data_IF_884150837363
#
_entry.id   IF_884150837363
#
_cell.length_a   1.000
_cell.length_b   1.000
_cell.length_c   1.000
_cell.angle_alpha   90.00
_cell.angle_beta   90.00
_cell.angle_gamma   90.00
#
_symmetry.space_group_name_H-M   'P 1'
#
loop_
_entity.id
_entity.type
_entity.pdbx_description
1 polymer ?
#
# COMPACT_ATOMS: atom_id res chain seq x y z
N UNK A 1 36.23 18.91 -3.96
CA UNK A 1 36.07 19.13 -5.00
C UNK A 1 34.71 19.34 -5.06
N UNK A 2 34.43 20.26 -5.51
CA UNK A 2 33.30 20.43 -5.31
C UNK A 2 32.68 20.83 -6.88
N UNK A 3 31.99 19.44 -7.09
CA UNK A 3 31.49 19.04 -8.12
C UNK A 3 30.15 20.03 -8.53
N UNK A 4 30.17 21.12 -9.13
CA UNK A 4 29.20 22.59 -9.61
C UNK A 4 28.05 21.58 -10.89
N UNK A 5 26.70 22.11 -9.98
CA UNK A 5 25.29 20.57 -10.33
C UNK A 5 25.77 20.85 -12.19
N UNK A 6 26.13 19.95 -12.86
CA UNK A 6 25.85 20.21 -14.28
C UNK A 6 25.16 19.56 -15.18
N UNK A 7 23.97 20.63 -15.78
CA UNK A 7 22.80 20.57 -16.54
C UNK A 7 22.87 19.43 -17.19
N UNK A 8 23.88 19.40 -18.08
CA UNK A 8 24.06 18.42 -19.31
C UNK A 8 23.97 17.07 -19.37
N UNK A 9 23.95 16.30 -17.40
CA UNK A 9 22.86 14.82 -17.81
C UNK A 9 21.70 14.86 -17.27
N UNK A 10 20.62 15.37 -17.35
CA UNK A 10 19.36 15.47 -16.99
C UNK A 10 19.01 13.98 -16.50
N UNK A 11 19.37 13.24 -17.12
CA UNK A 11 18.75 11.58 -17.26
C UNK A 11 19.86 11.16 -15.69
N UNK A 12 20.79 11.55 -15.43
CA UNK A 12 21.29 10.75 -14.29
C UNK A 12 20.37 11.75 -12.72
N UNK A 13 20.16 12.60 -12.56
CA UNK A 13 19.52 13.38 -11.66
C UNK A 13 18.02 13.32 -11.49
N UNK A 14 17.71 13.02 -12.52
CA UNK A 14 16.38 13.26 -12.96
C UNK A 14 15.95 11.95 -13.66
N UNK A 15 15.46 10.95 -13.15
CA UNK A 15 15.28 9.68 -14.37
C UNK A 15 13.90 9.97 -14.87
N UNK A 16 13.97 9.53 -16.79
CA UNK A 16 13.11 9.72 -17.26
C UNK A 16 11.89 8.96 -16.85
N UNK A 17 11.44 7.90 -17.19
CA UNK A 17 10.14 7.37 -16.18
C UNK A 17 9.99 8.54 -15.35
N UNK A 18 9.85 8.93 -14.16
CA UNK A 18 9.95 9.88 -13.13
C UNK A 18 9.48 11.17 -14.31
N UNK A 19 10.67 11.81 -15.31
CA UNK A 19 10.21 12.94 -16.09
C UNK A 19 8.67 12.69 -16.76
N UNK A 20 8.66 11.59 -17.54
CA UNK A 20 7.60 11.31 -18.22
C UNK A 20 6.04 11.09 -17.54
N UNK A 21 6.23 10.93 -16.09
CA UNK A 21 4.87 10.61 -15.30
C UNK A 21 4.45 12.36 -15.59
N UNK A 22 5.38 13.44 -14.65
CA UNK A 22 5.01 14.86 -14.34
C UNK A 22 4.80 15.48 -15.95
N UNK A 23 5.16 14.81 -16.98
CA UNK A 23 5.24 15.81 -18.51
C UNK A 23 3.15 15.52 -19.03
N UNK A 24 3.16 13.90 -18.44
CA UNK A 24 1.87 13.29 -18.94
C UNK A 24 0.82 14.02 -18.15
N UNK A 25 0.84 14.32 -16.97
CA UNK A 25 -0.16 14.84 -16.20
C UNK A 25 -0.35 16.55 -16.68
N UNK A 26 0.83 17.01 -16.92
CA UNK A 26 1.01 18.97 -17.49
C UNK A 26 0.22 18.83 -18.90
N UNK A 27 0.38 18.28 -19.63
CA UNK A 27 -0.03 17.84 -21.02
C UNK A 27 -1.58 18.02 -20.87
N UNK A 28 -2.07 16.79 -20.29
CA UNK A 28 -3.89 16.79 -20.40
C UNK A 28 -4.33 17.30 -19.46
N UNK A 29 -3.94 18.25 -18.64
CA UNK A 29 -4.27 19.50 -18.27
C UNK A 29 -5.63 20.41 -18.65
N UNK A 30 -6.90 19.87 -18.12
CA UNK A 30 -7.96 20.97 -18.68
C UNK A 30 -7.54 22.51 -18.76
N UNK A 31 -8.07 23.19 -20.00
CA UNK A 31 -7.52 24.46 -19.95
C UNK A 31 -5.98 25.22 -20.16
N UNK A 32 -4.90 24.66 -20.31
CA UNK A 32 -3.48 24.51 -20.36
C UNK A 32 -3.23 24.43 -21.54
N UNK A 33 -2.99 25.06 -22.38
CA UNK A 33 -2.61 24.92 -23.75
C UNK A 33 -1.21 24.50 -23.94
N UNK A 34 -0.51 23.77 -23.56
CA UNK A 34 1.22 23.19 -24.27
C UNK A 34 1.39 22.26 -24.87
N UNK A 35 2.59 22.47 -25.79
CA UNK A 35 3.16 21.48 -26.37
C UNK A 35 3.91 20.44 -25.19
N UNK A 36 4.07 18.72 -25.85
CA UNK A 36 5.22 18.28 -24.69
C UNK A 36 6.34 18.67 -24.98
N UNK A 37 6.73 19.18 -25.73
CA UNK A 37 7.68 19.79 -25.77
C UNK A 37 8.48 20.67 -24.63
N UNK A 38 7.35 21.94 -24.90
CA UNK A 38 7.24 23.11 -23.91
C UNK A 38 7.10 22.34 -22.48
N UNK A 39 6.68 21.15 -22.41
CA UNK A 39 5.93 20.49 -20.88
C UNK A 39 7.27 19.58 -20.64
N UNK A 40 8.18 19.22 -21.44
CA UNK A 40 8.96 18.47 -21.18
C UNK A 40 10.25 19.67 -20.37
N UNK A 41 10.21 20.82 -21.39
CA UNK A 41 11.24 21.58 -20.62
C UNK A 41 10.80 22.75 -19.70
N UNK A 42 9.73 22.25 -18.62
CA UNK A 42 9.07 23.10 -17.76
C UNK A 42 9.86 22.23 -17.08
N UNK A 43 9.32 20.58 -17.02
CA UNK A 43 9.33 19.94 -15.75
C UNK A 43 11.05 19.43 -15.66
N UNK A 44 11.71 19.80 -16.79
CA UNK A 44 13.58 19.40 -16.46
C UNK A 44 13.43 20.81 -15.83
N UNK A 45 13.20 22.32 -16.04
CA UNK A 45 13.47 23.53 -15.42
C UNK A 45 12.86 23.20 -13.56
N UNK A 46 12.05 22.75 -13.38
CA UNK A 46 11.45 22.30 -12.39
C UNK A 46 12.13 21.60 -11.33
N UNK A 47 12.94 20.61 -12.07
CA UNK A 47 13.83 19.71 -11.57
C UNK A 47 14.78 20.01 -10.91
N UNK A 48 15.25 21.13 -11.73
CA UNK A 48 16.66 22.21 -11.58
C UNK A 48 16.24 22.88 -10.59
N UNK A 49 15.38 23.86 -10.27
CA UNK A 49 15.10 24.44 -9.39
C UNK A 49 14.99 23.82 -7.86
N UNK A 50 14.43 22.41 -8.14
CA UNK A 50 14.59 21.93 -6.98
C UNK A 50 15.90 21.25 -6.22
N UNK A 51 16.66 20.78 -7.18
CA UNK A 51 18.10 20.39 -6.49
C UNK A 51 19.07 21.42 -6.19
N UNK A 52 18.81 22.97 -6.84
CA UNK A 52 19.10 24.28 -6.45
C UNK A 52 18.94 24.48 -4.90
N UNK A 53 18.18 24.58 -4.87
CA UNK A 53 17.26 24.51 -3.04
C UNK A 53 17.53 23.57 -2.23
N UNK A 54 17.98 22.51 -2.60
CA UNK A 54 18.32 21.32 -1.49
C UNK A 54 19.71 21.51 -1.33
N UNK A 55 20.54 22.13 -2.12
CA UNK A 55 22.32 22.35 -2.06
C UNK A 55 22.56 21.10 -2.33
N UNK A 56 21.87 19.72 -2.87
CA UNK A 56 22.48 18.97 -3.66
C UNK A 56 22.43 18.77 -5.09
N UNK A 57 24.30 18.63 -5.24
CA UNK A 57 24.44 18.21 -6.43
C UNK A 57 24.09 17.12 -7.55
N UNK A 58 23.84 15.55 -6.61
CA UNK A 58 23.99 14.56 -7.25
C UNK A 58 22.94 13.69 -6.48
N UNK A 59 21.58 13.87 -5.89
CA UNK A 59 20.36 13.20 -5.61
C UNK A 59 19.48 12.73 -6.89
N UNK A 60 19.33 11.57 -7.29
CA UNK A 60 18.44 11.30 -7.80
C UNK A 60 16.94 11.81 -7.28
N UNK A 61 16.16 12.33 -8.41
CA UNK A 61 14.97 12.91 -7.92
C UNK A 61 13.93 12.16 -7.65
N UNK A 62 13.12 11.52 -7.12
CA UNK A 62 12.21 10.52 -6.81
C UNK A 62 10.81 10.82 -7.39
N UNK A 63 10.89 12.26 -6.45
CA UNK A 63 9.58 13.17 -6.48
C UNK A 63 9.97 15.01 -6.70
N UNK A 64 9.09 15.35 -7.54
CA UNK A 64 9.01 16.86 -7.13
C UNK A 64 8.28 17.58 -6.08
N UNK A 65 8.35 18.67 -5.67
CA UNK A 65 7.23 19.61 -4.40
C UNK A 65 6.63 20.89 -5.39
N UNK A 66 5.55 21.22 -5.00
CA UNK A 66 5.15 21.82 -5.71
C UNK A 66 5.52 23.52 -5.05
N UNK A 67 6.56 23.36 -3.88
CA UNK A 67 7.19 24.93 -2.92
C UNK A 67 8.52 24.86 -3.37
N UNK A 68 8.95 25.84 -4.78
CA UNK A 68 10.20 26.10 -5.16
C UNK A 68 9.85 27.19 -5.16
N UNK A 69 11.05 27.63 -4.32
CA UNK A 69 11.53 28.97 -4.13
C UNK A 69 12.26 29.50 -5.31
N UNK A 70 12.27 31.05 -5.31
CA UNK A 70 12.77 31.32 -6.75
C UNK A 70 14.79 31.01 -6.74
N UNK A 71 14.88 30.68 -7.79
CA UNK A 71 16.49 30.00 -8.35
C UNK A 71 16.97 30.77 -9.49
N UNK A 72 18.38 30.76 -9.73
CA UNK A 72 19.09 31.36 -10.76
C UNK A 72 19.30 30.49 -11.82
N UNK A 73 18.53 31.20 -13.38
CA UNK A 73 18.97 30.09 -14.18
C UNK A 73 19.65 30.86 -15.32
N UNK A 74 21.37 30.30 -15.72
CA UNK A 74 21.35 31.76 -17.03
C UNK A 74 20.95 30.65 -18.43
N UNK A 75 20.72 31.15 -19.52
CA UNK A 75 20.59 31.17 -20.63
C UNK A 75 21.04 29.80 -21.33
N UNK A 76 22.71 29.57 -20.78
CA UNK A 76 23.07 28.46 -20.80
C UNK A 76 22.50 27.31 -20.09
N UNK A 77 22.48 27.27 -19.15
CA UNK A 77 21.91 26.28 -17.96
C UNK A 77 20.44 25.90 -19.03
N UNK A 78 19.42 26.63 -19.09
CA UNK A 78 18.49 26.44 -19.66
C UNK A 78 18.53 25.51 -21.06
N UNK A 79 19.42 26.09 -21.94
CA UNK A 79 19.66 25.18 -22.91
C UNK A 79 20.19 24.07 -23.09
N UNK A 80 21.36 23.59 -22.12
CA UNK A 80 21.78 22.20 -21.82
C UNK A 80 20.82 21.83 -21.02
N UNK A 81 19.60 22.02 -20.38
CA UNK A 81 18.74 21.19 -19.59
C UNK A 81 17.54 20.87 -21.03
N UNK A 82 17.16 22.17 -22.05
CA UNK A 82 16.24 21.45 -22.73
C UNK A 82 16.72 20.68 -24.08
N UNK A 83 17.98 21.06 -24.41
CA UNK A 83 18.47 20.25 -25.47
C UNK A 83 19.59 19.26 -25.46
N UNK A 84 19.03 18.41 -24.25
CA UNK A 84 20.32 17.50 -23.91
C UNK A 84 20.61 16.65 -25.17
N UNK A 85 19.99 16.16 -26.10
CA UNK A 85 19.76 15.38 -27.29
C UNK A 85 19.51 16.37 -28.59
N UNK A 86 19.86 17.63 -28.99
CA UNK A 86 19.95 18.14 -30.09
C UNK A 86 20.86 19.45 -29.31
N UNK A 87 21.57 19.97 -30.97
CA UNK A 87 22.31 21.62 -30.65
C UNK A 87 21.58 22.86 -30.27
N UNK A 88 20.80 23.02 -29.76
CA UNK A 88 20.15 24.19 -29.09
C UNK A 88 21.17 25.07 -28.89
N UNK A 89 20.40 26.71 -28.88
CA UNK A 89 21.63 27.45 -28.70
C UNK A 89 21.08 28.18 -27.16
N UNK A 90 21.68 29.15 -26.60
CA UNK A 90 21.25 30.00 -25.33
C UNK A 90 20.07 30.88 -25.54
N UNK A 91 20.48 31.00 -26.37
CA UNK A 91 18.98 32.30 -27.44
C UNK A 91 18.03 31.63 -27.86
N UNK A 92 17.99 30.76 -27.99
CA UNK A 92 16.60 29.66 -28.13
C UNK A 92 16.09 29.25 -26.91
N UNK A 93 17.30 28.98 -25.58
CA UNK A 93 16.49 28.54 -24.67
C UNK A 93 16.17 29.50 -24.13
N UNK A 94 16.06 31.20 -24.16
CA UNK A 94 15.76 32.30 -23.52
C UNK A 94 14.31 32.42 -24.08
N UNK A 95 14.75 32.06 -25.39
CA UNK A 95 13.06 32.25 -26.32
C UNK A 95 11.96 31.29 -25.65
N UNK A 96 12.29 30.35 -25.16
CA UNK A 96 11.52 29.19 -25.21
C UNK A 96 11.24 29.65 -23.01
N UNK A 97 12.10 29.94 -22.31
CA UNK A 97 11.61 30.33 -21.30
C UNK A 97 10.54 31.51 -20.88
N UNK A 98 10.38 32.66 -22.07
CA UNK A 98 9.35 33.47 -22.58
C UNK A 98 8.22 33.04 -22.95
N UNK A 99 8.30 31.96 -23.34
CA UNK A 99 7.06 30.96 -23.86
C UNK A 99 6.44 30.47 -23.06
N UNK A 100 7.44 29.87 -21.80
CA UNK A 100 6.84 29.27 -20.57
C UNK A 100 6.04 30.43 -20.13
N UNK A 101 6.87 31.21 -19.93
CA UNK A 101 6.46 32.76 -18.72
C UNK A 101 5.07 33.37 -19.27
N UNK A 102 4.90 33.30 -21.02
CA UNK A 102 3.64 33.92 -21.29
C UNK A 102 2.09 32.69 -21.08
N UNK A 103 2.86 31.42 -20.48
CA UNK A 103 1.19 30.79 -20.79
C UNK A 103 1.78 30.61 -18.78
N UNK A 104 2.12 32.02 -18.16
CA UNK A 104 2.10 31.62 -16.45
C UNK A 104 2.77 30.50 -15.62
N UNK A 105 3.24 29.66 -16.56
CA UNK A 105 4.14 28.61 -15.69
C UNK A 105 4.99 29.22 -15.03
N UNK A 106 5.72 30.49 -15.22
CA UNK A 106 7.08 30.52 -14.63
C UNK A 106 7.17 32.29 -14.78
N UNK A 107 7.77 33.07 -13.52
CA UNK A 107 8.14 34.22 -13.75
C UNK A 107 9.38 34.57 -14.05
N UNK A 108 9.86 35.73 -14.30
CA UNK A 108 11.41 36.38 -14.64
C UNK A 108 11.64 37.75 -13.43
N UNK A 109 12.55 37.73 -12.77
CA UNK A 109 12.44 38.24 -11.57
C UNK A 109 13.86 39.29 -12.39
N UNK A 110 14.38 39.42 -11.29
CA UNK A 110 15.96 40.54 -11.79
C UNK A 110 17.04 39.58 -12.02
N UNK A 111 17.62 40.14 -12.83
CA UNK A 111 19.23 39.41 -13.51
C UNK A 111 20.29 39.97 -12.90
N UNK A 112 21.11 39.08 -12.41
CA UNK A 112 22.75 39.63 -11.92
C UNK A 112 23.57 40.10 -13.36
N UNK A 113 23.16 39.88 -14.58
CA UNK A 113 24.09 39.94 -15.92
C UNK A 113 24.34 38.64 -16.02
N UNK A 114 24.21 37.60 -15.65
CA UNK A 114 24.77 36.14 -16.43
C UNK A 114 23.26 35.47 -16.31
N UNK A 115 22.56 35.27 -14.60
CA UNK A 115 21.71 34.58 -14.96
C UNK A 115 20.38 35.32 -14.80
N UNK A 116 19.03 35.13 -14.85
CA UNK A 116 17.64 35.44 -14.67
C UNK A 116 17.52 34.85 -13.34
N UNK A 117 16.74 35.20 -12.42
CA UNK A 117 16.10 34.85 -11.22
C UNK A 117 14.53 34.08 -11.85
N UNK A 118 14.46 32.94 -11.36
CA UNK A 118 13.02 32.40 -12.27
C UNK A 118 12.24 31.94 -10.94
N UNK A 119 11.38 32.49 -10.90
CA UNK A 119 10.29 31.63 -10.34
C UNK A 119 9.07 30.99 -10.72
N UNK A 120 8.57 29.31 -10.45
CA UNK A 120 8.08 28.41 -11.11
C UNK A 120 6.76 28.86 -10.58
N UNK A 121 5.68 28.58 -11.64
CA UNK A 121 4.08 29.08 -10.95
C UNK A 121 3.63 27.49 -11.66
N UNK A 122 3.68 26.43 -10.33
CA UNK A 122 3.08 25.32 -10.64
C UNK A 122 1.43 25.35 -10.03
N UNK A 123 0.44 25.23 -11.21
CA UNK A 123 -1.05 25.40 -10.84
C UNK A 123 -1.17 24.33 -9.49
N UNK A 124 -2.21 24.92 -8.53
CA UNK A 124 -2.76 23.89 -7.72
C UNK A 124 -3.66 22.69 -8.30
N UNK A 125 -4.09 22.80 -9.71
CA UNK A 125 -4.89 21.77 -10.42
C UNK A 125 -4.26 20.90 -10.87
N UNK A 126 -2.47 20.80 -11.00
CA UNK A 126 -1.41 19.73 -11.76
C UNK A 126 -1.83 18.56 -10.77
N UNK A 127 -2.26 17.91 -10.84
CA UNK A 127 -2.15 16.04 -10.25
C UNK A 127 -0.63 15.49 -10.36
N UNK A 128 -0.25 16.19 -8.93
CA UNK A 128 1.22 15.44 -9.00
C UNK A 128 1.12 13.95 -8.44
N UNK A 129 2.48 12.86 -9.25
CA UNK A 129 2.53 12.33 -8.43
C UNK A 129 2.75 11.57 -7.32
N UNK A 130 1.96 11.09 -6.23
CA UNK A 130 2.15 11.28 -4.69
C UNK A 130 3.44 10.23 -4.95
N UNK A 131 4.30 11.00 -3.97
CA UNK A 131 5.68 10.29 -2.92
C UNK A 131 5.06 9.02 -2.66
N UNK A 132 5.61 8.08 -3.74
CA UNK A 132 5.51 6.50 -3.22
C UNK A 132 6.44 6.85 -2.10
N UNK A 133 5.94 7.04 -0.55
CA UNK A 133 6.86 6.60 0.76
C UNK A 133 7.51 5.32 -0.10
N UNK A 134 9.14 5.42 0.73
CA UNK A 134 9.22 4.01 0.10
C UNK A 134 9.05 3.31 1.79
N UNK A 135 7.92 3.02 1.78
CA UNK A 135 7.43 2.52 3.18
C UNK A 135 8.05 1.07 3.14
N UNK A 136 9.06 1.15 4.60
CA UNK A 136 9.07 -0.41 5.00
C UNK A 136 7.92 -0.61 5.92
N UNK A 137 7.90 -2.16 5.78
CA UNK A 137 6.59 -2.77 6.76
C UNK A 137 7.22 -3.76 7.91
N UNK A 138 6.61 -3.44 9.01
CA UNK A 138 7.10 -5.03 9.81
C UNK A 138 5.64 -5.09 10.57
N UNK A 139 5.82 -6.54 11.11
CA UNK A 139 4.53 -7.30 11.79
C UNK A 139 5.15 -7.02 13.14
N UNK A 140 3.35 -6.00 13.58
CA UNK A 140 3.49 -6.11 15.09
C UNK A 140 2.24 -6.66 16.18
N UNK A 141 2.03 -6.90 17.64
CA UNK A 141 0.86 -6.79 18.45
C UNK A 141 -0.16 -5.86 17.95
N UNK A 142 -1.67 -6.05 17.90
CA UNK A 142 -2.69 -5.21 17.74
C UNK A 142 -2.74 -5.01 19.16
N UNK A 143 -2.96 -3.46 19.02
CA UNK A 143 -3.57 -2.94 19.88
C UNK A 143 -5.10 -2.69 19.95
N UNK A 144 -6.03 -3.24 20.88
CA UNK A 144 -7.16 -2.90 20.25
C UNK A 144 -7.42 -1.26 20.71
N UNK A 145 -6.97 -0.17 21.79
CA UNK A 145 -6.66 1.35 21.54
C UNK A 145 -6.53 1.75 20.76
N UNK A 146 -5.79 1.67 19.94
CA UNK A 146 -4.93 2.46 18.89
C UNK A 146 -5.43 1.94 17.73
N UNK A 147 -5.29 0.31 17.14
CA UNK A 147 -5.58 -0.29 15.80
C UNK A 147 -7.01 -0.40 15.40
N UNK A 148 -7.49 -0.79 16.29
CA UNK A 148 -9.13 -0.98 16.36
C UNK A 148 -9.76 -0.64 15.08
N UNK A 149 -9.73 0.95 15.22
CA UNK A 149 -10.33 1.71 14.38
C UNK A 149 -10.25 1.47 12.76
N UNK A 150 -8.62 1.72 12.66
CA UNK A 150 -8.19 1.57 11.52
C UNK A 150 -8.58 0.20 11.08
N UNK A 151 -8.14 -0.77 11.84
CA UNK A 151 -8.45 -2.28 11.33
C UNK A 151 -9.48 -2.31 10.91
N UNK A 152 -10.58 -1.60 11.61
CA UNK A 152 -12.57 -2.22 11.22
C UNK A 152 -12.34 -1.41 9.86
N UNK A 153 -11.57 -0.50 9.39
CA UNK A 153 -12.03 0.06 8.11
C UNK A 153 -10.80 -0.71 7.15
N UNK A 154 -10.52 -1.30 6.97
CA UNK A 154 -9.41 -2.40 6.57
C UNK A 154 -10.48 -3.21 6.03
N UNK A 155 -11.34 -4.21 6.65
CA UNK A 155 -11.62 -5.31 7.07
C UNK A 155 -13.18 -4.55 6.50
N UNK A 156 -13.45 -3.13 6.64
CA UNK A 156 -15.11 -2.94 6.03
C UNK A 156 -14.90 -2.66 4.42
N UNK A 157 -13.60 -2.53 4.12
CA UNK A 157 -13.12 -2.45 2.79
C UNK A 157 -13.41 -3.92 1.83
N UNK A 158 -12.85 -4.92 2.80
CA UNK A 158 -12.88 -6.30 2.34
C UNK A 158 -14.01 -7.04 2.43
N UNK A 159 -15.28 -6.82 3.39
CA UNK A 159 -16.89 -6.27 3.20
C UNK A 159 -17.53 -6.13 2.43
N UNK A 160 -16.78 -5.22 1.50
CA UNK A 160 -17.57 -4.05 0.66
C UNK A 160 -18.42 -4.80 -0.20
N UNK A 161 -18.13 -5.63 -0.05
CA UNK A 161 -18.65 -6.61 -1.47
C UNK A 161 -20.17 -6.92 -1.37
N UNK A 162 -20.53 -6.93 -0.18
CA UNK A 162 -22.04 -7.30 0.22
C UNK A 162 -22.92 -5.87 -0.34
N UNK A 163 -23.57 -6.32 -1.28
CA UNK A 163 -24.79 -4.79 -1.76
C UNK A 163 -25.29 -4.16 -0.53
N UNK A 164 -26.06 -5.25 0.44
CA UNK A 164 -27.04 -4.62 1.61
C UNK A 164 -26.16 -4.58 2.75
N UNK A 165 -25.26 -3.72 2.76
CA UNK A 165 -24.84 -3.19 3.79
C UNK A 165 -25.77 -2.43 4.78
N UNK A 166 -25.36 -2.75 6.25
CA UNK A 166 -25.71 -2.03 7.37
C UNK A 166 -24.36 -0.83 7.72
N UNK A 167 -25.23 0.36 8.04
CA UNK A 167 -24.72 1.61 8.14
C UNK A 167 -23.59 1.05 9.70
N UNK A 168 -24.11 0.34 10.31
CA UNK A 168 -23.27 0.35 11.50
C UNK A 168 -22.32 -0.91 11.24
N UNK A 169 -21.78 -1.62 10.39
CA UNK A 169 -21.47 -2.58 10.35
C UNK A 169 -19.57 -1.59 10.60
N UNK A 170 -18.98 -1.01 10.43
CA UNK A 170 -18.22 -0.43 10.96
C UNK A 170 -17.80 -0.41 12.78
N UNK A 171 -18.96 0.14 13.30
CA UNK A 171 -19.18 -0.07 14.61
C UNK A 171 -19.29 -1.70 14.96
N UNK A 172 -19.62 -2.81 14.29
CA UNK A 172 -19.89 -3.94 14.87
C UNK A 172 -18.67 -4.58 14.43
N UNK A 173 -17.92 -4.42 13.24
CA UNK A 173 -16.44 -4.78 13.37
C UNK A 173 -15.68 -4.90 14.01
N UNK A 174 -15.63 -3.22 14.84
CA UNK A 174 -15.05 -2.46 16.07
C UNK A 174 -14.89 -3.32 16.80
N UNK A 175 -16.69 -3.75 17.51
CA UNK A 175 -16.50 -4.23 18.69
C UNK A 175 -16.60 -5.85 18.65
N UNK A 176 -16.28 -6.35 17.58
CA UNK A 176 -16.13 -7.58 17.45
C UNK A 176 -14.22 -8.32 17.93
N UNK A 177 -13.78 -7.12 16.59
CA UNK A 177 -12.54 -7.76 17.10
C UNK A 177 -11.91 -6.91 18.22
N UNK A 178 -12.49 -5.99 19.41
CA UNK A 178 -12.08 -5.60 20.08
C UNK A 178 -12.65 -6.81 21.61
N UNK A 179 -13.35 -7.75 21.13
CA UNK A 179 -13.89 -8.98 21.79
C UNK A 179 -12.99 -10.07 21.51
N UNK A 180 -12.38 -10.36 20.12
CA UNK A 180 -11.74 -11.12 20.16
C UNK A 180 -10.14 -10.86 20.43
N UNK A 181 -10.01 -9.51 21.23
CA UNK A 181 -8.92 -9.43 21.69
C UNK A 181 -8.80 -9.49 23.70
N UNK A 182 -9.98 -9.66 24.02
CA UNK A 182 -10.07 -9.75 24.66
C UNK A 182 -10.19 -11.07 25.46
N UNK A 183 -10.79 -11.86 24.26
CA UNK A 183 -10.68 -13.79 24.66
C UNK A 183 -9.01 -14.00 24.29
N UNK A 184 -8.47 -13.86 23.27
CA UNK A 184 -7.06 -14.34 23.43
C UNK A 184 -6.64 -13.15 22.08
N UNK A 185 -5.91 -12.47 22.99
CA UNK A 185 -5.18 -11.26 22.29
C UNK A 185 -3.53 -11.47 21.63
N UNK A 186 -2.86 -12.94 21.92
CA UNK A 186 -1.50 -13.14 21.20
C UNK A 186 -1.92 -13.78 19.85
N UNK A 187 -3.41 -14.02 19.46
CA UNK A 187 -3.90 -13.85 17.96
C UNK A 187 -3.80 -13.30 17.37
N UNK A 188 -3.63 -12.14 17.47
CA UNK A 188 -4.03 -10.48 16.98
C UNK A 188 -3.09 -10.26 16.50
N UNK A 189 -2.58 -9.60 15.24
CA UNK A 189 -1.55 -9.38 14.41
C UNK A 189 -1.50 -8.40 13.46
N UNK A 190 -0.88 -6.88 13.53
CA UNK A 190 -0.55 -6.11 12.39
C UNK A 190 0.41 -6.14 11.78
N UNK A 191 0.49 -5.83 10.29
CA UNK A 191 1.43 -5.19 9.65
C UNK A 191 0.84 -3.70 9.78
N UNK A 192 2.08 -3.24 10.30
CA UNK A 192 2.30 -1.47 10.16
C UNK A 192 3.42 -0.92 9.22
N UNK A 193 2.90 0.18 8.77
CA UNK A 193 4.30 1.34 8.09
C UNK A 193 5.10 1.79 8.90
N UNK A 194 6.25 2.04 8.54
CA UNK A 194 7.55 2.05 9.30
C UNK A 194 7.05 3.70 9.87
N UNK A 195 7.30 4.25 9.19
CA UNK A 195 6.89 5.89 9.23
C UNK A 195 6.05 6.53 10.36
N UNK A 196 4.81 5.64 9.93
CA UNK A 196 3.57 6.13 10.77
C UNK A 196 3.21 5.25 11.82
N UNK A 197 3.58 4.36 11.86
CA UNK A 197 3.34 3.03 12.60
C UNK A 197 1.74 2.41 13.28
N UNK A 198 0.73 3.41 11.67
CA UNK A 198 -0.20 2.72 11.33
C UNK A 198 -0.61 1.38 11.06
N UNK A 199 -1.42 0.38 11.05
CA UNK A 199 -1.90 -0.71 10.43
C UNK A 199 -2.57 -0.82 9.04
N UNK A 200 -1.42 -1.29 8.28
CA UNK A 200 -1.90 -1.27 6.74
C UNK A 200 -2.05 -2.65 6.76
N UNK A 201 -2.18 -3.68 7.36
CA UNK A 201 -2.23 -5.42 7.19
C UNK A 201 -3.01 -5.67 9.16
N UNK A 202 -3.84 -6.97 8.95
CA UNK A 202 -4.24 -7.64 10.06
C UNK A 202 -4.41 -8.86 9.83
N UNK A 203 -4.12 -9.51 10.95
CA UNK A 203 -4.52 -11.14 11.18
C UNK A 203 -4.82 -11.72 12.31
N UNK A 204 -5.94 -12.34 12.29
CA UNK A 204 -6.44 -12.97 13.33
C UNK A 204 -7.06 -13.94 13.45
N UNK A 205 -5.73 -15.10 14.47
CA UNK A 205 -5.75 -16.78 14.65
C UNK A 205 -6.58 -16.78 16.09
N UNK A 206 -7.37 -17.27 16.42
CA UNK A 206 -8.02 -17.75 17.05
C UNK A 206 -8.61 -19.34 17.53
N UNK A 207 -7.82 -19.66 18.56
CA UNK A 207 -7.78 -20.92 18.93
C UNK A 207 -9.67 -21.02 19.16
N UNK A 208 -9.80 -22.14 18.07
CA UNK A 208 -11.79 -22.73 18.35
C UNK A 208 -12.12 -23.37 19.78
N UNK A 209 -12.91 -23.49 20.32
CA UNK A 209 -13.88 -24.20 21.10
C UNK A 209 -13.67 -25.76 20.87
N UNK A 210 -13.59 -26.45 21.09
CA UNK A 210 -14.21 -28.12 20.92
C UNK A 210 -15.70 -27.89 20.59
N UNK A 211 -16.62 -27.39 21.10
CA UNK A 211 -17.83 -27.12 20.94
C UNK A 211 -18.39 -26.41 19.49
N UNK A 212 -16.76 -25.81 19.06
CA UNK A 212 -17.21 -24.87 17.84
C UNK A 212 -17.06 -25.89 16.54
N UNK A 213 -16.44 -27.10 16.61
CA UNK A 213 -15.66 -27.92 15.52
C UNK A 213 -16.55 -28.32 15.03
N UNK A 214 -17.77 -28.71 15.00
CA UNK A 214 -19.00 -29.00 14.16
C UNK A 214 -18.84 -28.14 13.24
N UNK A 215 -18.86 -26.73 13.52
CA UNK A 215 -19.42 -25.97 12.55
C UNK A 215 -18.29 -25.88 11.73
N UNK A 216 -17.60 -26.28 11.64
CA UNK A 216 -15.94 -26.39 9.84
C UNK A 216 -16.78 -27.70 8.93
N UNK A 217 -17.69 -28.50 9.66
CA UNK A 217 -18.38 -29.09 9.04
C UNK A 217 -20.21 -28.65 7.96
N UNK A 218 -20.08 -27.10 9.38
CA UNK A 218 -21.32 -26.66 8.48
C UNK A 218 -20.80 -25.25 7.56
N UNK A 219 -22.25 -24.69 7.08
CA UNK A 219 -22.20 -24.08 5.60
C UNK A 219 -21.26 -22.80 6.38
N UNK A 220 -20.36 -22.35 5.30
CA UNK A 220 -19.40 -21.78 6.29
C UNK A 220 -20.40 -19.86 6.84
N UNK A 221 -20.98 -19.81 5.67
CA UNK A 221 -21.94 -18.63 6.03
C UNK A 221 -22.01 -18.26 7.48
N UNK A 222 -22.51 -19.69 8.26
CA UNK A 222 -23.36 -20.10 9.30
C UNK A 222 -22.51 -18.94 10.34
N UNK A 223 -20.52 -19.35 10.27
CA UNK A 223 -19.90 -18.87 11.10
C UNK A 223 -19.05 -17.50 10.78
N UNK A 224 -19.40 -16.66 9.60
CA UNK A 224 -19.25 -15.80 9.25
C UNK A 224 -20.22 -14.84 10.70
N UNK A 225 -19.09 -13.69 11.27
CA UNK A 225 -19.87 -12.51 12.60
C UNK A 225 -19.92 -11.54 11.79
N UNK A 226 -19.12 -11.16 11.08
CA UNK A 226 -18.73 -9.82 10.56
C UNK A 226 -19.48 -9.17 9.51
N UNK A 227 -20.09 -10.19 8.79
CA UNK A 227 -20.59 -9.94 7.21
C UNK A 227 -22.30 -9.83 7.22
N UNK A 228 -22.95 -10.36 8.69
CA UNK A 228 -24.23 -10.36 8.32
C UNK A 228 -25.18 -9.40 8.53
N UNK A 229 -26.29 -9.29 8.15
CA UNK A 229 -27.40 -8.61 8.78
C UNK A 229 -28.23 -9.24 9.49
N UNK A 230 -28.30 -10.23 9.55
CA UNK A 230 -28.72 -11.10 10.58
C UNK A 230 -28.27 -10.96 11.55
N UNK A 231 -28.20 -10.11 12.82
CA UNK A 231 -27.24 -9.23 13.54
C UNK A 231 -27.44 -11.23 14.50
N UNK A 232 -26.15 -11.40 15.03
CA UNK A 232 -26.22 -12.61 16.36
C UNK A 232 -25.52 -11.92 16.96
N UNK A 233 -26.19 -11.38 18.74
CA UNK A 233 -25.12 -10.77 19.36
C UNK A 233 -23.96 -11.75 19.68
N UNK A 234 -24.21 -13.16 19.85
CA UNK A 234 -22.91 -13.50 20.37
C UNK A 234 -22.33 -14.42 18.57
N UNK A 235 -20.64 -14.59 18.38
CA UNK A 235 -20.10 -15.28 18.01
C UNK A 235 -20.27 -16.49 17.73
N UNK A 236 -19.90 -17.14 16.60
CA UNK A 236 -20.82 -18.60 16.10
C UNK A 236 -19.77 -19.57 16.56
N UNK A 237 -18.72 -19.23 16.68
CA UNK A 237 -17.18 -19.65 16.97
C UNK A 237 -16.29 -19.20 18.17
N UNK A 238 -16.68 -19.69 18.96
CA UNK A 238 -16.31 -19.57 20.55
C UNK A 238 -14.78 -19.97 20.85
N UNK A 239 -13.98 -19.17 21.23
CA UNK A 239 -12.57 -19.07 21.32
C UNK A 239 -12.25 -19.91 22.57
N UNK A 240 -11.57 -20.85 22.34
CA UNK A 240 -10.66 -22.00 23.59
C UNK A 240 -10.00 -20.67 24.50
N UNK A 241 -10.03 -21.53 26.01
CA UNK A 241 -9.25 -21.36 26.94
C UNK A 241 -7.86 -21.30 26.57
N UNK A 242 -6.84 -20.58 26.97
CA UNK A 242 -5.35 -21.29 26.69
C UNK A 242 -5.24 -22.51 27.88
N UNK A 243 -4.42 -23.11 27.00
CA UNK A 243 -3.98 -24.73 27.91
C UNK A 243 -5.26 -25.49 27.66
N UNK A 244 -6.35 -25.89 26.66
CA UNK A 244 -7.19 -26.47 26.73
C UNK A 244 -7.15 -27.84 26.25
N UNK A 245 -6.75 -28.84 26.36
CA UNK A 245 -6.43 -30.18 25.72
C UNK A 245 -7.22 -30.15 24.38
N UNK A 246 -8.38 -30.19 24.76
CA UNK A 246 -9.53 -30.48 23.58
C UNK A 246 -9.50 -29.69 22.23
N UNK A 247 -8.46 -28.43 22.07
CA UNK A 247 -8.36 -27.79 21.48
C UNK A 247 -7.88 -28.01 20.10
N UNK A 248 -8.22 -28.28 18.71
CA UNK A 248 -7.81 -28.89 17.89
C UNK A 248 -7.55 -28.05 16.40
N UNK A 249 -8.36 -27.34 16.85
CA UNK A 249 -8.24 -26.09 15.59
C UNK A 249 -7.94 -24.66 15.98
N UNK A 250 -7.29 -23.89 15.27
CA UNK A 250 -7.25 -22.29 15.27
C UNK A 250 -8.37 -22.06 13.77
N UNK A 251 -9.23 -21.12 13.84
CA UNK A 251 -9.84 -20.20 13.12
C UNK A 251 -9.08 -19.10 12.60
N UNK A 252 -8.67 -19.05 11.47
CA UNK A 252 -7.81 -17.97 10.67
C UNK A 252 -9.18 -17.08 10.34
N UNK A 253 -9.87 -15.94 11.52
CA UNK A 253 -10.75 -14.99 10.85
C UNK A 253 -10.89 -14.21 10.17
N UNK A 254 -9.67 -13.49 10.13
CA UNK A 254 -9.29 -12.60 8.88
C UNK A 254 -7.33 -12.77 8.50
N UNK A 255 -7.29 -12.60 7.83
CA UNK A 255 -5.62 -12.34 7.06
C UNK A 255 -5.92 -11.28 6.01
N UNK A 256 -5.60 -10.01 6.05
CA UNK A 256 -5.83 -9.13 5.00
C UNK A 256 -4.79 -8.03 5.25
N UNK A 257 -4.45 -7.31 4.03
CA UNK A 257 -3.02 -6.47 3.75
C UNK A 257 -4.35 -5.55 2.56
N UNK A 258 -3.97 -4.46 2.68
CA UNK A 258 -4.66 -3.35 1.96
C UNK A 258 -4.05 -3.39 0.85
N UNK A 259 -4.91 -2.66 0.19
CA UNK A 259 -4.61 -3.17 -1.60
C UNK A 259 -3.20 -2.91 -2.29
N UNK A 260 -3.28 -1.28 -1.59
CA UNK A 260 -2.20 -0.46 -1.80
C UNK A 260 -0.91 -0.71 -2.10
N UNK A 261 -0.26 -1.67 -0.41
CA UNK A 261 0.76 -2.61 -0.11
C UNK A 261 0.98 -3.82 -0.32
N UNK A 262 -0.06 -4.24 -0.81
CA UNK A 262 -0.14 -6.11 -0.98
C UNK A 262 0.60 -6.83 -2.01
N UNK A 263 1.70 -6.30 -1.99
CA UNK A 263 3.45 -7.20 -2.56
C UNK A 263 3.79 -8.08 -2.17
N UNK A 264 4.53 -8.83 -2.58
CA UNK A 264 5.55 -9.96 -2.13
C UNK A 264 6.36 -9.82 -1.13
N UNK A 265 7.04 -8.68 -0.47
CA UNK A 265 7.72 -8.26 0.40
C UNK A 265 6.86 -8.66 1.79
N UNK A 266 5.84 -7.52 1.63
CA UNK A 266 4.45 -7.55 2.52
C UNK A 266 3.93 -8.98 2.98
N UNK A 267 3.57 -9.63 2.23
CA UNK A 267 3.07 -10.84 2.69
C UNK A 267 3.92 -11.74 2.82
N UNK A 268 5.02 -12.14 3.00
CA UNK A 268 6.51 -13.13 2.54
C UNK A 268 6.75 -12.08 4.92
N UNK A 269 7.14 -11.00 4.68
CA UNK A 269 7.15 -10.71 6.39
C UNK A 269 5.63 -10.81 7.18
N UNK A 270 4.28 -10.65 6.34
CA UNK A 270 3.31 -11.12 7.40
C UNK A 270 3.02 -12.65 7.69
N UNK A 271 3.28 -13.30 6.78
CA UNK A 271 3.07 -15.22 6.53
C UNK A 271 4.26 -15.34 7.97
N UNK A 272 5.87 -15.17 7.93
CA UNK A 272 6.69 -15.11 8.86
C UNK A 272 5.97 -15.09 10.42
N UNK A 273 5.28 -13.51 10.31
CA UNK A 273 4.85 -13.78 11.31
C UNK A 273 3.51 -14.17 11.95
N UNK A 274 3.23 -15.00 10.89
CA UNK A 274 1.84 -16.04 11.11
C UNK A 274 1.95 -17.13 11.80
N UNK A 275 3.24 -17.51 10.98
CA UNK A 275 4.16 -18.90 11.21
C UNK A 275 4.70 -18.73 12.50
N UNK A 276 5.27 -17.64 13.29
CA UNK A 276 6.00 -17.45 14.61
C UNK A 276 4.60 -17.60 15.75
N UNK A 277 3.40 -16.83 14.90
CA UNK A 277 2.18 -16.45 15.66
C UNK A 277 1.88 -17.80 15.98
N UNK A 278 1.46 -18.67 14.99
CA UNK A 278 0.93 -20.35 15.29
C UNK A 278 2.00 -21.08 15.77
N UNK A 279 2.83 -21.11 15.76
CA UNK A 279 3.77 -21.79 16.65
C UNK A 279 3.67 -21.09 18.26
N UNK A 280 3.75 -20.23 18.46
CA UNK A 280 3.32 -19.76 20.38
C UNK A 280 2.16 -20.33 20.30
N UNK A 281 0.80 -20.16 19.41
CA UNK A 281 -0.11 -20.83 19.56
C UNK A 281 -0.34 -22.47 19.97
N UNK A 282 0.51 -22.96 19.18
CA UNK A 282 0.52 -24.69 19.45
C UNK A 282 1.16 -24.50 20.94
N UNK A 283 2.65 -24.14 20.92
CA UNK A 283 2.58 -23.90 22.86
C UNK A 283 1.88 -23.94 23.87
N UNK A 284 0.31 -22.78 23.00
CA UNK A 284 -0.62 -22.98 24.56
C UNK A 284 -1.52 -23.66 24.38
N UNK A 285 -1.87 -24.36 22.98
CA UNK A 285 -2.57 -25.52 22.63
C UNK A 285 -1.90 -26.82 22.65
N UNK A 286 -1.44 -27.60 23.32
CA UNK A 286 -0.87 -28.69 22.87
C UNK A 286 -1.11 -29.81 21.94
N UNK A 287 -2.43 -29.97 21.33
CA UNK A 287 -3.00 -30.65 20.65
C UNK A 287 -3.36 -30.09 19.47
N UNK A 288 -3.42 -28.50 18.99
CA UNK A 288 -3.84 -27.99 17.86
C UNK A 288 -3.05 -28.80 16.84
N UNK A 289 -4.10 -28.85 15.83
CA UNK A 289 -3.70 -29.17 14.29
C UNK A 289 -4.18 -29.25 13.52
N UNK A 290 -5.04 -28.23 13.38
CA UNK A 290 -5.91 -27.57 12.29
C UNK A 290 -5.83 -26.76 12.03
N UNK A 291 -5.64 -25.81 10.79
CA UNK A 291 -6.01 -24.12 10.22
C UNK A 291 -7.65 -24.81 9.43
N UNK A 292 -8.34 -23.57 10.40
CA UNK A 292 -9.49 -22.88 8.98
C UNK A 292 -9.12 -21.51 8.75
N UNK A 293 -10.25 -21.55 7.67
CA UNK A 293 -10.70 -20.45 6.90
C UNK A 293 -11.73 -20.17 5.99
N UNK A 294 -11.98 -18.71 6.04
CA UNK A 294 -13.51 -18.44 5.48
C UNK A 294 -12.62 -17.21 4.10
N UNK A 295 -12.17 -17.46 2.55
CA UNK A 295 -11.97 -16.61 2.07
C UNK A 295 -13.17 -15.82 1.56
N UNK A 296 -13.63 -14.63 1.91
CA UNK A 296 -14.17 -13.78 1.59
C UNK A 296 -14.45 -13.21 0.36
N UNK A 297 -13.38 -13.13 0.04
CA UNK A 297 -12.87 -12.59 -1.13
C UNK A 297 -12.56 -13.44 -2.27
N UNK A 298 -12.27 -13.42 -3.63
CA UNK A 298 -11.50 -14.31 -4.56
C UNK A 298 -9.68 -14.18 -4.35
N UNK A 299 -9.40 -12.85 -4.06
CA UNK A 299 -8.02 -12.92 -4.17
C UNK A 299 -7.20 -13.74 -2.66
N UNK A 300 -8.31 -13.18 -1.55
CA UNK A 300 -7.91 -14.03 -0.68
C UNK A 300 -8.05 -15.95 -0.58
N UNK A 301 -9.12 -16.18 -1.82
CA UNK A 301 -9.19 -17.62 -1.94
C UNK A 301 -7.68 -18.06 -2.69
N UNK A 302 -7.24 -17.54 -3.83
CA UNK A 302 -6.45 -17.74 -4.49
C UNK A 302 -5.07 -17.97 -4.02
N UNK A 303 -4.79 -16.58 -2.75
CA UNK A 303 -3.51 -16.58 -1.97
C UNK A 303 -3.83 -17.51 -0.73
N UNK A 304 -5.26 -17.88 -0.49
CA UNK A 304 -4.93 -19.29 0.37
C UNK A 304 -4.48 -20.92 -0.09
N UNK A 305 -5.40 -20.78 -1.35
CA UNK A 305 -4.92 -22.00 -2.13
C UNK A 305 -3.34 -22.41 -2.87
N UNK A 306 -2.76 -20.98 -2.73
CA UNK A 306 -1.36 -20.97 -3.25
C UNK A 306 -0.52 -21.65 -2.11
N UNK A 307 -0.63 -21.04 -1.30
CA UNK A 307 -0.12 -21.30 0.50
C UNK A 307 -0.32 -22.54 0.60
N UNK A 308 -1.28 -23.24 -0.60
CA UNK A 308 -1.27 -25.20 -0.06
C UNK A 308 -2.88 -25.08 0.58
N UNK A 309 -3.76 -24.63 1.34
CA UNK A 309 -4.77 -24.90 1.60
C UNK A 309 -5.78 -25.46 0.54
N UNK A 310 -6.81 -25.90 1.07
CA UNK A 310 -7.73 -27.02 0.19
C UNK A 310 -8.98 -26.54 0.59
N UNK A 311 -10.03 -26.58 0.17
CA UNK A 311 -11.38 -26.09 -0.58
C UNK A 311 -12.17 -28.09 0.20
N UNK A 312 -13.30 -27.33 1.56
CA UNK A 312 -14.01 -28.62 1.97
C UNK A 312 -15.02 -28.31 1.69
N UNK A 313 -15.79 -27.83 2.35
CA UNK A 313 -17.34 -27.63 2.46
C UNK A 313 -17.49 -26.11 2.02
N UNK A 314 -18.42 -25.80 0.93
CA UNK A 314 -19.25 -24.68 0.33
C UNK A 314 -20.30 -24.41 0.90
N UNK A 315 -20.80 -22.95 0.53
CA UNK A 315 -22.30 -22.93 0.78
C UNK A 315 -23.23 -22.83 -0.54
N UNK A 316 -23.93 -23.96 -0.20
CA UNK A 316 -24.77 -24.51 -1.92
C UNK A 316 -25.42 -23.19 -2.80
N UNK A 317 -25.52 -21.77 -2.08
CA UNK A 317 -26.07 -20.98 -2.85
C UNK A 317 -25.02 -19.33 -2.78
N UNK A 318 -23.90 -19.38 -2.33
CA UNK A 318 -22.75 -18.48 -1.99
C UNK A 318 -21.57 -18.95 -2.42
N UNK A 319 -20.97 -18.25 -3.18
CA UNK A 319 -19.15 -18.68 -3.55
C UNK A 319 -18.40 -18.83 -2.28
N UNK A 320 -19.09 -18.55 -0.98
CA UNK A 320 -18.30 -19.25 -0.01
C UNK A 320 -17.77 -20.69 0.84
N UNK A 321 -16.54 -20.83 0.79
CA UNK A 321 -15.79 -21.92 1.05
C UNK A 321 -15.19 -22.13 2.01
N UNK A 322 -15.13 -23.30 2.90
CA UNK A 322 -14.44 -23.68 4.06
C UNK A 322 -12.72 -24.05 3.57
N UNK A 323 -11.86 -23.07 4.07
CA UNK A 323 -10.54 -23.80 3.48
C UNK A 323 -9.28 -24.28 5.05
N UNK A 324 -9.38 -25.26 4.27
CA UNK A 324 -8.69 -26.43 5.45
C UNK A 324 -6.64 -26.63 5.41
N UNK A 325 -6.10 -26.33 5.92
CA UNK A 325 -4.71 -26.76 5.97
C UNK A 325 -3.97 -27.48 7.30
N UNK A 326 -3.51 -28.40 7.77
CA UNK A 326 -2.98 -28.62 9.01
C UNK A 326 -1.99 -28.18 9.15
N UNK A 327 -2.03 -27.51 10.44
CA UNK A 327 -1.04 -26.83 11.12
C UNK A 327 0.51 -26.93 10.89
N UNK A 328 1.06 -28.07 11.38
CA UNK A 328 2.37 -28.58 10.59
C UNK A 328 2.61 -28.33 9.69
N UNK A 329 1.80 -28.23 8.11
CA UNK A 329 2.58 -27.60 6.71
C UNK A 329 2.29 -26.63 6.65
N UNK A 330 1.52 -25.73 7.54
CA UNK A 330 1.34 -24.30 7.30
C UNK A 330 2.73 -23.64 7.97
N UNK A 331 3.27 -24.89 9.11
CA UNK A 331 4.56 -24.19 9.63
C UNK A 331 5.69 -24.51 8.88
N UNK A 332 5.79 -25.36 8.66
CA UNK A 332 6.82 -25.75 7.32
C UNK A 332 6.63 -25.67 6.17
N UNK A 333 6.10 -24.59 5.96
CA UNK A 333 5.96 -24.01 4.66
C UNK A 333 6.84 -23.26 4.00
N UNK A 334 7.54 -23.40 3.10
CA UNK A 334 8.76 -22.47 2.44
C UNK A 334 7.69 -21.68 1.44
N UNK A 335 7.42 -20.80 1.95
CA UNK A 335 6.46 -19.46 1.83
C UNK A 335 6.77 -18.67 0.82
N UNK A 336 8.38 -18.23 0.73
CA UNK A 336 9.30 -17.55 0.17
C UNK A 336 9.16 -17.81 -1.31
N UNK A 337 9.76 -19.15 -1.97
CA UNK A 337 9.32 -19.60 -2.86
C UNK A 337 8.05 -20.40 -3.91
N UNK A 338 6.76 -20.33 -2.86
CA UNK A 338 5.55 -20.35 -3.26
C UNK A 338 4.93 -19.29 -3.67
N UNK A 339 5.11 -17.73 -2.81
CA UNK A 339 4.96 -16.62 -3.47
C UNK A 339 5.72 -15.86 -4.39
N UNK A 340 6.35 -16.15 -4.52
CA UNK A 340 7.31 -15.54 -5.83
C UNK A 340 6.78 -16.02 -7.19
N UNK A 341 5.75 -16.78 -6.65
CA UNK A 341 5.20 -16.91 -8.55
C UNK A 341 3.93 -16.46 -8.12
N UNK A 342 3.03 -15.96 -7.22
CA UNK A 342 2.17 -15.56 -7.17
C UNK A 342 1.54 -13.83 -7.40
N UNK A 343 0.45 -14.00 -8.41
CA UNK A 343 0.14 -12.89 -8.88
C UNK A 343 -0.49 -11.25 -8.08
N UNK A 344 0.75 -10.69 -8.12
CA UNK A 344 0.00 -9.21 -6.89
C UNK A 344 -0.47 -8.53 -7.76
N UNK A 345 -0.41 -8.45 -9.24
CA UNK A 345 -1.28 -7.52 -9.84
C UNK A 345 -2.92 -7.51 -9.83
N UNK A 346 -3.52 -8.71 -9.66
CA UNK A 346 -4.72 -8.57 -9.26
C UNK A 346 -5.44 -7.35 -8.35
N UNK A 347 -5.55 -6.21 -8.82
CA UNK A 347 -6.31 -5.66 -8.08
C UNK A 347 -7.79 -5.89 -7.67
N UNK A 348 -8.68 -5.59 -6.75
CA UNK A 348 -10.34 -5.71 -6.68
C UNK A 348 -10.77 -5.02 -8.16
N UNK A 349 -11.08 -5.93 -8.90
CA UNK A 349 -12.40 -5.43 -10.01
C UNK A 349 -13.66 -5.44 -9.74
#
# INVERSE_FOLDING_TARGET
>A
MDQELKPNNVEDWFPLDIQTQYIEHIVHQPGLKITLRQATYFVRLWGYGYLQQRGMDYAPISTLNRQISSFYCSHSDAADLFYTQNQGTPRAAGQMLDKLASKNLLRRGESDGVATRLSLNIPQSFELPEEKADDTFYPDAFDPRNDATLVANILEQVYSYDPERPESMLHNIKKGIRQWSRQYPDGLRVLRRMSTKEPVGFAAFLPAHPDSEEKFDLSPSRSLHLSRLDMREDDPITVATKGDPDCYTVFVRSWQIEIDVWTYETACEFIKDSQITLRKIRDDFPNLSDIYTIAIHPLSEDFALTLGFRMTKGDPDSSLRWLYMPLDRFLELDYEDVLLNFNYSHRYN
#
